data_IF_344781195876
#
_entry.id   IF_344781195876
#
_cell.length_a   1.000
_cell.length_b   1.000
_cell.length_c   1.000
_cell.angle_alpha   90.00
_cell.angle_beta   90.00
_cell.angle_gamma   90.00
#
_symmetry.space_group_name_H-M   'P 1'
#
loop_
_entity.id
_entity.type
_entity.pdbx_description
1 polymer ?
#
# COMPACT_ATOMS: atom_id res chain seq x y z
N UNK A 1 25.31 -37.53 5.13
CA UNK A 1 26.58 -37.20 5.21
C UNK A 1 26.21 -36.68 6.62
N UNK A 2 26.83 -37.33 7.80
CA UNK A 2 26.24 -36.81 9.12
C UNK A 2 27.23 -35.47 9.57
N UNK A 3 27.20 -34.45 9.51
CA UNK A 3 27.90 -33.00 9.48
C UNK A 3 27.56 -32.67 11.56
N UNK A 4 26.97 -33.50 12.35
CA UNK A 4 27.04 -33.14 13.35
C UNK A 4 27.41 -34.07 14.66
N UNK A 5 28.59 -34.32 14.83
CA UNK A 5 28.66 -35.31 15.93
C UNK A 5 29.03 -34.28 17.21
N UNK A 6 27.87 -34.96 17.57
CA UNK A 6 27.84 -33.83 19.22
C UNK A 6 26.46 -33.04 19.77
N UNK A 7 25.11 -33.47 18.29
CA UNK A 7 23.87 -33.11 18.63
C UNK A 7 23.26 -33.19 20.27
N UNK A 8 23.64 -32.16 21.15
CA UNK A 8 22.85 -32.41 22.23
C UNK A 8 23.77 -31.63 23.08
N UNK A 9 24.62 -31.01 23.28
CA UNK A 9 25.17 -29.58 23.86
C UNK A 9 24.64 -28.53 23.12
N UNK A 10 23.67 -27.50 24.28
CA UNK A 10 23.06 -26.58 24.64
C UNK A 10 24.21 -25.53 23.78
N UNK A 11 25.62 -25.38 23.88
CA UNK A 11 26.44 -24.47 23.19
C UNK A 11 26.55 -24.48 22.36
N UNK A 12 26.65 -25.67 21.23
CA UNK A 12 26.58 -25.78 19.44
C UNK A 12 25.20 -25.29 19.18
N UNK A 13 24.29 -25.15 19.99
CA UNK A 13 22.83 -24.95 19.34
C UNK A 13 22.76 -23.52 19.38
N UNK A 14 23.35 -23.11 20.28
CA UNK A 14 23.26 -21.21 20.66
C UNK A 14 24.43 -21.11 19.59
N UNK A 15 25.40 -21.57 19.31
CA UNK A 15 26.13 -21.06 18.29
C UNK A 15 25.46 -20.56 17.08
N UNK A 16 24.96 -22.22 16.15
CA UNK A 16 24.01 -22.49 15.03
C UNK A 16 22.88 -21.55 14.67
N UNK A 17 22.34 -21.20 16.34
CA UNK A 17 21.28 -20.58 16.38
C UNK A 17 21.67 -18.80 15.79
N UNK A 18 23.17 -18.41 16.99
CA UNK A 18 22.95 -17.11 16.88
C UNK A 18 24.11 -16.88 15.69
N UNK A 19 24.33 -17.98 14.91
CA UNK A 19 24.97 -17.19 13.63
C UNK A 19 23.66 -17.26 12.28
N UNK A 20 23.03 -18.08 12.87
CA UNK A 20 21.89 -17.87 11.72
C UNK A 20 20.98 -16.97 11.30
N UNK A 21 20.02 -16.84 12.64
CA UNK A 21 19.25 -15.74 13.32
C UNK A 21 19.63 -14.42 13.84
N UNK A 22 21.13 -14.45 14.18
CA UNK A 22 21.40 -12.94 14.93
C UNK A 22 21.90 -12.02 13.83
N UNK A 23 22.16 -12.35 12.23
CA UNK A 23 22.59 -11.81 11.42
C UNK A 23 21.30 -11.40 10.60
N UNK A 24 20.57 -12.37 10.63
CA UNK A 24 18.77 -11.46 10.22
C UNK A 24 18.25 -10.76 10.86
N UNK A 25 18.47 -10.96 12.16
CA UNK A 25 17.71 -9.63 12.87
C UNK A 25 18.68 -8.47 12.75
N UNK A 26 20.06 -8.24 13.15
CA UNK A 26 20.23 -7.70 12.66
C UNK A 26 20.61 -6.99 11.24
N UNK A 27 20.44 -7.42 10.30
CA UNK A 27 19.47 -6.89 8.74
C UNK A 27 18.52 -6.41 8.77
N UNK A 28 17.50 -6.95 9.60
CA UNK A 28 16.35 -6.60 9.76
C UNK A 28 15.87 -5.20 10.61
N UNK A 29 16.88 -5.50 11.40
CA UNK A 29 16.67 -4.13 12.66
C UNK A 29 17.42 -2.61 11.86
N UNK A 30 18.65 -2.98 11.04
CA UNK A 30 19.46 -2.50 10.08
C UNK A 30 18.27 -1.73 9.11
N UNK A 31 17.59 -2.30 8.49
CA UNK A 31 16.90 -2.00 6.98
C UNK A 31 15.72 -1.10 7.95
N UNK A 32 14.65 -1.80 9.14
CA UNK A 32 14.12 -1.00 9.46
C UNK A 32 14.54 0.62 9.94
N UNK A 33 15.78 0.63 10.70
CA UNK A 33 16.51 1.88 11.22
C UNK A 33 16.42 2.64 10.21
N UNK A 34 16.84 2.19 8.56
CA UNK A 34 17.21 3.28 7.37
C UNK A 34 15.91 3.63 7.26
N UNK A 35 14.79 3.10 7.33
CA UNK A 35 14.10 3.25 6.87
C UNK A 35 13.07 4.25 7.31
N UNK A 36 13.22 4.15 9.15
CA UNK A 36 12.60 4.97 9.79
C UNK A 36 13.64 6.55 9.62
N UNK A 37 14.88 6.45 9.28
CA UNK A 37 15.23 7.39 9.38
C UNK A 37 15.10 8.28 8.34
N UNK A 38 15.06 7.69 6.97
CA UNK A 38 14.22 8.53 5.77
C UNK A 38 13.23 8.92 5.76
N UNK A 39 12.74 8.11 6.02
CA UNK A 39 10.76 8.52 6.59
C UNK A 39 10.55 10.11 7.62
N UNK A 40 11.74 10.27 8.46
CA UNK A 40 12.09 11.31 9.55
C UNK A 40 12.63 12.73 9.06
N UNK A 41 12.90 12.09 8.02
CA UNK A 41 13.96 12.84 7.43
C UNK A 41 12.92 13.72 6.00
N UNK A 42 12.16 12.46 5.81
CA UNK A 42 11.20 13.34 4.74
C UNK A 42 10.26 14.27 5.33
N UNK A 43 9.46 13.48 6.75
CA UNK A 43 8.62 14.36 7.55
C UNK A 43 9.19 15.89 8.08
N UNK A 44 10.30 15.92 7.97
CA UNK A 44 11.82 17.37 8.76
C UNK A 44 11.49 18.36 7.39
N UNK A 45 11.49 17.51 6.31
CA UNK A 45 11.58 18.78 5.29
C UNK A 45 10.18 19.31 4.59
N UNK A 46 9.19 18.15 5.01
CA UNK A 46 7.41 18.96 4.49
C UNK A 46 7.23 19.61 5.87
N UNK A 47 7.77 19.83 6.79
CA UNK A 47 7.38 20.14 8.11
C UNK A 47 7.78 21.87 7.64
N UNK A 48 9.16 22.01 7.02
CA UNK A 48 10.24 23.22 6.78
C UNK A 48 9.05 23.88 5.86
N UNK A 49 9.07 23.40 4.86
CA UNK A 49 7.53 23.97 3.41
C UNK A 49 6.81 24.30 4.11
N UNK A 50 5.96 23.89 4.77
CA UNK A 50 4.79 23.89 5.54
C UNK A 50 4.93 25.58 6.44
N UNK A 51 6.00 25.78 6.97
CA UNK A 51 6.78 26.79 7.68
C UNK A 51 6.59 27.95 6.82
N UNK A 52 7.03 28.20 5.51
CA UNK A 52 7.91 29.02 4.78
C UNK A 52 6.64 29.84 4.11
N UNK A 53 5.13 28.79 3.72
CA UNK A 53 4.48 29.25 3.41
C UNK A 53 3.59 29.90 4.20
N UNK A 54 3.64 29.86 5.16
CA UNK A 54 2.64 30.88 5.93
C UNK A 54 3.20 32.26 6.15
N UNK A 55 4.72 32.30 6.12
CA UNK A 55 5.24 34.01 5.89
C UNK A 55 4.66 34.63 4.56
N UNK A 56 4.48 33.91 3.72
CA UNK A 56 4.11 34.64 2.41
C UNK A 56 3.10 34.80 1.84
N UNK A 57 2.17 35.80 2.86
CA UNK A 57 0.91 35.94 2.47
C UNK A 57 0.93 37.46 2.11
N UNK A 58 1.22 37.07 0.49
CA UNK A 58 0.13 38.56 -0.39
C UNK A 58 1.07 38.26 -1.67
N UNK A 59 0.19 36.93 -2.39
CA UNK A 59 0.37 37.12 -3.72
C UNK A 59 -0.60 36.30 -4.03
N UNK A 60 -2.07 36.21 -4.16
CA UNK A 60 -2.91 35.92 -5.28
C UNK A 60 -2.50 34.76 -6.58
N UNK A 61 -3.62 33.98 -6.36
CA UNK A 61 -4.01 33.61 -7.53
C UNK A 61 -3.38 32.11 -7.98
N UNK A 62 -3.02 30.65 -7.18
CA UNK A 62 -3.77 29.48 -8.11
C UNK A 62 -3.43 28.13 -7.36
N UNK A 63 -4.37 27.98 -6.45
CA UNK A 63 -4.39 26.24 -5.92
C UNK A 63 -4.40 25.32 -6.94
N UNK A 64 -3.98 24.24 -6.68
CA UNK A 64 -3.46 23.88 -5.71
C UNK A 64 -2.03 22.72 -5.54
N UNK A 65 -1.47 22.93 -5.02
CA UNK A 65 -0.34 21.56 -4.40
C UNK A 65 -0.61 20.46 -3.20
N UNK A 66 -1.97 20.60 -2.92
CA UNK A 66 -2.40 19.93 -2.03
C UNK A 66 -2.95 18.58 -2.78
N UNK A 67 -2.47 17.92 -3.92
CA UNK A 67 -2.83 16.78 -4.09
C UNK A 67 -1.26 16.21 -4.00
N UNK A 68 -0.11 16.52 -4.07
CA UNK A 68 1.18 15.40 -3.95
C UNK A 68 1.45 15.41 -2.80
N UNK A 69 1.19 16.17 -1.68
CA UNK A 69 0.96 15.70 -0.24
C UNK A 69 0.52 13.92 -0.07
N UNK A 70 -0.95 13.96 -0.43
CA UNK A 70 -1.71 12.42 0.01
C UNK A 70 -0.94 11.23 -1.45
N UNK A 71 -0.36 11.87 -2.20
CA UNK A 71 0.69 10.75 -2.67
C UNK A 71 1.53 10.12 -2.23
N UNK A 72 2.96 11.55 -1.89
CA UNK A 72 3.59 11.03 -0.92
C UNK A 72 3.23 10.30 0.42
N UNK A 73 2.38 10.57 1.21
CA UNK A 73 1.75 9.87 2.64
C UNK A 73 1.79 8.23 1.99
N UNK A 74 0.82 8.72 0.90
CA UNK A 74 0.58 6.87 0.19
C UNK A 74 1.57 5.96 0.39
N UNK A 75 2.57 6.79 -0.51
CA UNK A 75 3.58 5.82 -0.62
C UNK A 75 4.95 5.41 0.66
N UNK A 76 5.12 6.48 1.17
CA UNK A 76 5.26 6.53 3.14
C UNK A 76 4.65 5.37 3.32
N UNK A 77 3.38 5.29 3.55
CA UNK A 77 2.79 4.21 4.20
C UNK A 77 2.96 2.67 3.44
N UNK A 78 3.10 2.53 2.29
CA UNK A 78 3.50 1.61 2.31
C UNK A 78 5.00 1.07 2.22
N UNK A 79 5.53 1.84 2.50
CA UNK A 79 7.19 1.70 2.86
C UNK A 79 6.86 1.16 4.39
N UNK A 80 6.30 1.37 4.91
CA UNK A 80 6.21 1.45 6.70
C UNK A 80 5.82 -0.27 6.77
N UNK A 81 4.95 -0.86 6.10
CA UNK A 81 4.24 -2.23 6.61
C UNK A 81 5.26 -3.28 5.80
N UNK A 82 6.07 -2.40 4.86
CA UNK A 82 7.43 -3.53 5.18
C UNK A 82 8.05 -4.67 6.38
N UNK A 83 8.74 -3.94 6.80
CA UNK A 83 9.36 -3.93 7.80
C UNK A 83 8.95 -4.60 9.11
N UNK A 84 7.10 -4.56 9.16
CA UNK A 84 6.45 -4.91 9.88
C UNK A 84 5.83 -6.25 9.33
N UNK A 85 6.18 -6.69 8.31
CA UNK A 85 5.49 -8.17 7.86
C UNK A 85 7.19 -8.96 8.28
N UNK A 86 8.21 -8.18 7.70
CA UNK A 86 9.26 -8.87 8.34
C UNK A 86 9.26 -9.21 10.11
N UNK A 87 9.00 -8.30 10.90
CA UNK A 87 8.75 -8.38 12.07
C UNK A 87 7.65 -10.44 12.74
N UNK A 88 6.82 -9.94 11.96
CA UNK A 88 5.62 -11.37 12.37
C UNK A 88 6.50 -12.49 11.65
N UNK A 89 7.23 -12.65 10.59
CA UNK A 89 8.13 -13.64 10.51
C UNK A 89 8.80 -13.72 11.64
N UNK A 90 9.37 -13.56 12.55
CA UNK A 90 10.40 -13.53 13.78
C UNK A 90 10.00 -14.51 14.60
N UNK A 91 8.91 -13.97 14.27
CA UNK A 91 7.74 -14.76 15.59
C UNK A 91 7.97 -16.54 15.34
N UNK A 92 7.93 -16.60 14.52
CA UNK A 92 7.93 -18.31 14.39
C UNK A 92 9.21 -18.86 14.04
N UNK A 93 10.21 -18.29 14.48
CA UNK A 93 11.71 -18.63 14.37
C UNK A 93 12.11 -18.94 16.50
N UNK A 94 11.24 -17.88 17.03
CA UNK A 94 11.47 -17.67 18.54
C UNK A 94 10.45 -19.06 19.29
N UNK A 95 9.46 -19.61 18.39
CA UNK A 95 8.83 -20.91 18.94
C UNK A 95 9.49 -22.25 18.83
N UNK A 96 10.13 -22.44 17.60
CA UNK A 96 10.81 -23.11 17.44
C UNK A 96 11.88 -23.42 18.48
N UNK A 97 12.46 -22.56 18.69
CA UNK A 97 14.12 -22.14 19.43
C UNK A 97 13.54 -22.28 21.39
N UNK A 98 12.19 -22.14 21.36
CA UNK A 98 11.29 -22.31 22.72
C UNK A 98 11.66 -23.68 23.19
N UNK A 99 10.93 -24.29 21.76
CA UNK A 99 10.40 -26.04 22.52
C UNK A 99 11.45 -26.68 22.40
N UNK A 100 12.44 -25.94 21.42
CA UNK A 100 14.07 -26.75 21.80
C UNK A 100 14.50 -26.50 23.00
N UNK A 101 14.85 -25.76 23.62
CA UNK A 101 15.25 -25.40 24.92
C UNK A 101 14.25 -26.53 26.17
N UNK A 102 13.40 -26.18 26.43
CA UNK A 102 12.57 -26.60 26.98
C UNK A 102 12.05 -28.52 27.04
N UNK A 103 12.10 -28.52 25.90
CA UNK A 103 11.26 -29.91 25.41
C UNK A 103 9.75 -30.26 25.93
N UNK A 104 9.39 -29.72 26.38
CA UNK A 104 7.81 -29.17 26.56
C UNK A 104 7.65 -27.83 26.19
N UNK A 105 6.45 -28.16 25.54
CA UNK A 105 5.75 -27.01 25.37
C UNK A 105 4.57 -26.27 25.88
N UNK A 106 4.72 -24.80 26.43
CA UNK A 106 3.97 -24.78 27.59
C UNK A 106 2.68 -23.61 26.48
N UNK A 107 1.69 -24.12 27.04
CA UNK A 107 0.65 -23.85 26.64
C UNK A 107 0.84 -22.43 26.25
N UNK A 108 0.61 -21.64 26.87
CA UNK A 108 1.03 -19.53 26.59
C UNK A 108 1.90 -19.49 25.03
N UNK A 109 2.88 -20.87 25.35
CA UNK A 109 4.07 -20.18 23.90
C UNK A 109 3.18 -20.84 22.19
N UNK A 110 2.48 -22.04 22.75
CA UNK A 110 1.46 -22.37 21.79
C UNK A 110 0.91 -20.97 21.08
N UNK A 111 -0.06 -20.17 21.86
CA UNK A 111 -1.07 -19.30 21.93
C UNK A 111 -0.14 -18.17 21.03
N UNK A 112 0.78 -17.84 21.25
CA UNK A 112 1.51 -17.18 20.78
C UNK A 112 1.94 -16.90 19.38
N UNK A 113 2.58 -18.17 19.64
CA UNK A 113 2.95 -18.61 18.07
C UNK A 113 1.87 -18.60 17.55
N UNK A 114 0.62 -19.20 17.82
CA UNK A 114 -0.42 -19.65 16.64
C UNK A 114 -1.15 -17.36 16.51
N UNK A 115 -1.30 -16.91 17.40
CA UNK A 115 -1.22 -15.85 16.85
C UNK A 115 -0.38 -14.65 16.27
N UNK A 116 1.15 -14.83 15.94
CA UNK A 116 2.58 -15.30 15.18
C UNK A 116 2.13 -15.12 14.11
N UNK A 117 1.58 -16.63 13.59
CA UNK A 117 1.36 -17.36 12.30
C UNK A 117 0.48 -16.38 11.83
N UNK A 118 -0.67 -16.15 12.61
CA UNK A 118 -2.07 -15.48 12.09
C UNK A 118 -1.69 -13.79 11.50
N UNK A 119 -0.69 -13.45 12.76
CA UNK A 119 -0.42 -11.90 12.17
C UNK A 119 0.16 -11.44 11.05
N UNK A 120 1.13 -12.69 10.97
CA UNK A 120 1.67 -12.97 9.31
C UNK A 120 0.57 -12.94 7.96
N UNK A 121 -0.29 -13.61 8.23
CA UNK A 121 -1.39 -13.68 6.54
C UNK A 121 -2.45 -12.48 6.93
N UNK A 122 -2.54 -12.21 8.28
CA UNK A 122 -3.17 -10.91 8.35
C UNK A 122 -2.57 -9.71 8.18
N UNK A 123 -1.30 -9.48 8.17
CA UNK A 123 -0.19 -8.37 7.73
C UNK A 123 -0.65 -8.39 6.35
N UNK A 124 -0.22 -9.17 5.60
CA UNK A 124 -0.22 -9.57 4.48
C UNK A 124 -1.41 -8.90 3.43
N UNK A 125 -2.64 -9.90 4.11
CA UNK A 125 -4.04 -9.60 3.66
C UNK A 125 -4.21 -7.97 3.69
N UNK A 126 -4.09 -7.42 4.96
CA UNK A 126 -3.48 -5.63 4.82
C UNK A 126 -2.89 -4.84 3.79
N UNK A 127 -1.47 -5.31 3.31
CA UNK A 127 -0.85 -5.11 2.53
C UNK A 127 -1.11 -5.02 1.12
N UNK A 128 -2.25 -6.27 0.79
CA UNK A 128 -2.85 -6.07 -0.15
C UNK A 128 -4.01 -5.04 -0.45
N UNK A 129 -4.56 -5.08 0.98
CA UNK A 129 -5.95 -4.62 0.83
C UNK A 129 -5.34 -2.56 0.42
N UNK A 130 -4.08 -2.82 0.87
CA UNK A 130 -3.42 -1.03 0.53
C UNK A 130 -3.20 -0.75 -0.67
N UNK A 131 -3.16 -2.05 -1.73
CA UNK A 131 -3.09 -2.08 -3.02
C UNK A 131 -4.00 -0.62 -3.56
N UNK A 132 -3.16 -0.02 -4.73
CA UNK A 132 -4.20 0.99 -5.15
C UNK A 132 -5.48 0.59 -6.29
N UNK A 133 -5.17 -0.80 -7.09
CA UNK A 133 -5.85 -1.59 -7.38
C UNK A 133 -7.27 -1.78 -6.24
N UNK A 134 -7.18 -2.45 -4.97
CA UNK A 134 -8.29 -2.99 -4.45
C UNK A 134 -9.43 -1.37 -4.08
N UNK A 135 -7.98 -0.42 -3.46
CA UNK A 135 -8.47 1.03 -3.01
C UNK A 135 -9.63 1.14 -4.38
N UNK A 136 -8.97 1.31 -5.62
CA UNK A 136 -10.31 1.92 -6.96
C UNK A 136 -10.99 1.53 -6.75
N UNK A 137 -10.78 -0.28 -6.76
CA UNK A 137 -12.04 -1.25 -7.02
C UNK A 137 -13.32 -1.30 -5.85
N UNK A 138 -13.26 -0.75 -4.58
CA UNK A 138 -13.59 -0.51 -3.31
C UNK A 138 -14.75 0.94 -3.40
N UNK A 139 -13.55 2.34 -4.05
CA UNK A 139 -14.68 3.68 -4.50
C UNK A 139 -15.21 3.21 -5.54
N UNK A 140 -15.45 2.51 -6.39
CA UNK A 140 -16.38 1.98 -7.32
C UNK A 140 -17.63 1.42 -7.06
N UNK A 141 -16.89 0.38 -6.03
CA UNK A 141 -17.97 -0.65 -5.38
C UNK A 141 -19.06 0.50 -4.60
N UNK A 142 -18.42 1.49 -3.98
CA UNK A 142 -19.17 2.32 -2.71
C UNK A 142 -20.18 3.05 -3.54
N UNK A 143 -19.19 3.71 -4.82
CA UNK A 143 -19.77 4.38 -6.01
C UNK A 143 -21.11 4.15 -6.58
N UNK A 144 -21.25 2.88 -6.86
CA UNK A 144 -21.92 1.63 -7.39
C UNK A 144 -23.36 1.57 -6.46
N UNK A 145 -23.19 1.56 -5.24
CA UNK A 145 -23.87 1.48 -3.96
C UNK A 145 -24.62 2.85 -3.40
N UNK A 146 -23.77 4.00 -3.65
CA UNK A 146 -24.57 4.97 -3.54
C UNK A 146 -24.86 5.45 -4.62
N UNK A 147 -25.14 5.04 -5.68
CA UNK A 147 -25.80 5.54 -7.12
C UNK A 147 -27.03 4.76 -7.35
N UNK A 148 -26.76 3.28 -6.69
CA UNK A 148 -27.81 2.92 -6.96
C UNK A 148 -29.31 3.28 -6.78
N UNK A 149 -30.38 3.43 -7.90
CA UNK A 149 -31.34 4.35 -7.58
C UNK A 149 -31.99 3.47 -6.24
N UNK A 150 -32.61 4.04 -5.63
CA UNK A 150 -33.41 3.21 -5.07
C UNK A 150 -34.81 2.25 -5.71
N UNK A 151 -34.73 1.08 -5.67
CA UNK A 151 -35.64 0.34 -6.59
C UNK A 151 -37.40 0.62 -5.89
N UNK A 152 -37.82 1.52 -6.92
CA UNK A 152 -38.96 1.85 -7.36
C UNK A 152 -39.56 0.96 -7.38
N UNK A 153 -40.76 0.38 -6.65
CA UNK A 153 -41.27 -0.81 -7.45
C UNK A 153 -41.71 0.15 -8.69
N UNK A 154 -41.47 -0.83 -9.94
CA UNK A 154 -42.39 -0.23 -11.08
C UNK A 154 -44.00 -0.51 -11.06
N UNK A 155 -44.71 0.28 -10.69
CA UNK A 155 -46.06 0.47 -11.33
C UNK A 155 -45.85 1.60 -12.12
N UNK A 156 -46.47 0.34 -13.42
CA UNK A 156 -46.99 0.58 -15.01
C UNK A 156 -47.49 1.63 -14.85
N UNK A 157 -46.35 2.80 -15.64
CA UNK A 157 -47.27 4.16 -16.02
C UNK A 157 -47.56 4.07 -17.55
N UNK A 158 -48.32 4.53 -17.96
CA UNK A 158 -48.66 4.16 -19.57
C UNK A 158 -48.44 5.23 -20.44
N UNK A 159 -47.19 4.93 -21.54
CA UNK A 159 -46.58 5.43 -22.31
C UNK A 159 -47.89 5.78 -23.48
N UNK A 160 -48.33 7.49 -23.51
CA UNK A 160 -48.74 7.98 -24.52
C UNK A 160 -49.08 9.41 -24.65
N UNK A 161 -47.53 9.72 -24.09
CA UNK A 161 -46.93 11.52 -24.14
C UNK A 161 -45.68 11.69 -24.58
N UNK A 162 -45.22 11.07 -25.63
CA UNK A 162 -43.85 10.99 -26.14
C UNK A 162 -43.58 11.39 -27.78
N UNK A 163 -44.33 12.50 -28.39
CA UNK A 163 -44.18 13.11 -29.56
C UNK A 163 -43.70 14.35 -29.75
N UNK A 164 -43.60 15.51 -28.29
CA UNK A 164 -43.29 16.41 -28.54
C UNK A 164 -42.08 16.63 -27.91
N UNK A 165 -41.14 16.02 -27.15
CA UNK A 165 -39.75 16.18 -26.91
C UNK A 165 -38.28 15.88 -28.45
N UNK A 166 -38.46 16.15 -29.42
CA UNK A 166 -37.80 15.69 -30.75
C UNK A 166 -37.32 17.19 -31.05
N UNK A 167 -37.81 18.30 -30.23
CA UNK A 167 -37.03 19.39 -30.91
C UNK A 167 -35.94 20.46 -30.23
N UNK A 168 -35.53 19.56 -29.02
CA UNK A 168 -34.40 20.27 -28.38
C UNK A 168 -33.31 20.01 -28.05
N UNK A 169 -33.48 18.91 -29.51
CA UNK A 169 -31.62 17.96 -28.80
C UNK A 169 -30.79 18.41 -29.91
N UNK A 170 -31.14 18.89 -30.79
CA UNK A 170 -30.27 19.98 -31.33
C UNK A 170 -29.30 21.28 -31.11
N UNK A 171 -29.02 21.92 -30.02
CA UNK A 171 -28.26 22.80 -29.52
C UNK A 171 -27.22 22.57 -28.47
N UNK A 172 -26.79 21.15 -28.42
CA UNK A 172 -25.44 20.64 -27.21
C UNK A 172 -24.63 19.92 -28.16
N UNK A 173 -24.58 19.95 -29.42
CA UNK A 173 -23.66 18.89 -29.91
C UNK A 173 -22.50 19.53 -30.33
N UNK A 174 -22.33 21.10 -29.89
CA UNK A 174 -20.90 21.46 -29.87
C UNK A 174 -20.15 21.19 -28.59
N UNK A 175 -20.17 20.80 -27.67
CA UNK A 175 -19.85 20.70 -25.74
C UNK A 175 -19.01 19.53 -25.88
N UNK A 176 -19.13 18.42 -26.88
CA UNK A 176 -18.90 17.28 -26.73
C UNK A 176 -17.54 17.25 -27.69
N UNK A 177 -17.10 18.06 -28.48
CA UNK A 177 -15.58 18.19 -28.72
C UNK A 177 -14.74 18.61 -27.93
N UNK A 178 -14.27 19.52 -27.04
CA UNK A 178 -13.73 19.81 -26.10
C UNK A 178 -13.21 18.56 -24.89
N UNK A 179 -14.27 17.92 -24.82
CA UNK A 179 -13.99 16.56 -24.07
C UNK A 179 -12.89 15.27 -24.42
N UNK A 180 -13.20 15.25 -26.05
CA UNK A 180 -12.41 14.62 -26.42
C UNK A 180 -10.80 14.68 -26.37
N UNK A 181 -10.68 16.35 -27.07
CA UNK A 181 -9.44 16.92 -26.94
C UNK A 181 -8.81 16.34 -25.95
N UNK A 182 -9.39 17.02 -24.64
CA UNK A 182 -8.45 16.59 -23.48
C UNK A 182 -8.03 15.22 -22.76
N UNK A 183 -9.20 14.11 -23.37
CA UNK A 183 -8.95 12.81 -23.57
C UNK A 183 -7.57 11.93 -23.77
N UNK A 184 -7.61 12.60 -25.47
CA UNK A 184 -6.43 12.33 -26.07
C UNK A 184 -4.75 13.12 -25.65
N UNK A 185 -5.07 14.10 -25.16
CA UNK A 185 -3.49 14.94 -24.39
C UNK A 185 -3.25 13.67 -22.96
N UNK A 186 -3.95 13.71 -22.15
CA UNK A 186 -3.80 12.63 -21.15
C UNK A 186 -3.81 11.28 -21.39
N UNK A 187 -3.91 10.54 -22.47
CA UNK A 187 -3.71 9.11 -22.93
C UNK A 187 -2.19 9.65 -23.27
N UNK A 188 -1.75 10.53 -23.87
CA UNK A 188 -0.25 11.14 -24.44
C UNK A 188 0.72 10.79 -23.62
N UNK A 189 0.46 11.46 -22.30
CA UNK A 189 0.90 11.60 -21.44
C UNK A 189 1.32 10.51 -20.13
N UNK A 190 0.31 9.80 -20.18
CA UNK A 190 0.31 8.32 -19.56
C UNK A 190 1.31 7.27 -20.08
N UNK A 191 1.17 7.26 -21.54
CA UNK A 191 2.33 6.49 -22.66
C UNK A 191 3.91 6.89 -22.11
N UNK A 192 3.96 8.19 -22.48
CA UNK A 192 5.74 8.94 -21.99
C UNK A 192 5.51 8.38 -20.66
N UNK A 193 5.21 8.74 -19.52
CA UNK A 193 5.44 7.97 -18.14
C UNK A 193 5.71 6.36 -18.02
N UNK A 194 5.02 5.92 -18.67
CA UNK A 194 4.87 4.40 -19.13
C UNK A 194 6.62 3.45 -19.56
N UNK A 195 6.77 4.64 -20.35
CA UNK A 195 8.42 4.50 -21.18
C UNK A 195 9.06 4.49 -20.08
N UNK A 196 9.23 5.89 -19.41
CA UNK A 196 10.17 6.51 -18.27
C UNK A 196 10.49 5.50 -17.16
N UNK A 197 9.10 4.68 -16.83
CA UNK A 197 8.92 3.75 -15.80
C UNK A 197 10.11 2.60 -15.95
N UNK A 198 9.58 1.96 -17.33
CA UNK A 198 10.30 0.53 -18.06
C UNK A 198 11.66 0.85 -18.34
N UNK A 199 12.39 2.05 -18.23
CA UNK A 199 13.69 2.30 -18.26
C UNK A 199 14.24 2.15 -16.85
N UNK A 200 13.62 2.94 -16.03
CA UNK A 200 14.42 2.82 -14.59
C UNK A 200 14.16 1.45 -14.03
N UNK A 201 13.47 0.42 -14.44
CA UNK A 201 13.09 -1.14 -13.89
C UNK A 201 14.55 -1.97 -15.11
N UNK A 202 14.85 -1.78 -16.09
CA UNK A 202 15.72 -2.42 -16.82
C UNK A 202 17.37 -1.91 -16.75
N UNK A 203 17.26 -0.10 -15.81
CA UNK A 203 18.41 0.15 -15.01
C UNK A 203 18.46 -0.48 -14.04
N UNK A 204 17.49 -0.68 -12.77
CA UNK A 204 17.49 -1.41 -11.64
C UNK A 204 18.15 -3.06 -12.06
N UNK A 205 17.63 -3.41 -12.71
CA UNK A 205 18.04 -5.02 -13.45
C UNK A 205 19.61 -5.59 -13.34
N UNK A 206 19.87 -4.54 -13.94
CA UNK A 206 21.15 -4.58 -14.10
C UNK A 206 22.73 -3.86 -12.85
N UNK A 207 21.71 -3.47 -11.63
CA UNK A 207 22.29 -3.13 -10.74
C UNK A 207 22.34 -4.56 -10.18
#
# INVERSE_FOLDING_TARGET
>A
GCWYRGAGQLYNLIWEWSTFYGWMDASILYCAIVIIMVIRKLNLVANQIDGLDFSSTSRSSSHPPLISKSMILSVVRRVIWYPVILLAQFSGGLSETYFYINHVIPYPITIICFIGMSIQGFLNALVFSQDIAVTQWLRYMLLIKLFSPPNIPSRVISSNHLSSINSVVNDNLDNQNTVQDSSIELAKRISRISEEFKEIETTLSRL
#
